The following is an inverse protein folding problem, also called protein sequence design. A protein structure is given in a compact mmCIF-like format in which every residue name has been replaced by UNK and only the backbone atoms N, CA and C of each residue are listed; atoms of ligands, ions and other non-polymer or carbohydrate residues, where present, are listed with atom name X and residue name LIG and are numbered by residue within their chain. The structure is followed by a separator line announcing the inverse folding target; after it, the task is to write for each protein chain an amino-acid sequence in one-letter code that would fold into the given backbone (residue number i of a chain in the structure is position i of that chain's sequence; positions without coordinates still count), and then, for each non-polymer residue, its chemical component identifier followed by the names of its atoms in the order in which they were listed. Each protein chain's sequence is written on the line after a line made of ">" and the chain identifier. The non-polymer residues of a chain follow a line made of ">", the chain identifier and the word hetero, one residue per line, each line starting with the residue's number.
data_IF_594977328483
#
_entry.id   IF_594977328483
#
_cell.length_a   1.000
_cell.length_b   1.000
_cell.length_c   1.000
_cell.angle_alpha   90.00
_cell.angle_beta   90.00
_cell.angle_gamma   90.00
#
_symmetry.space_group_name_H-M   'P 1'
#
loop_
_entity.id
_entity.type
_entity.pdbx_description
1 polymer ?
#
# COMPACT_ATOMS: atom_id res chain seq x y z
N UNK A 1 -19.44 7.53 11.54
CA UNK A 1 -19.95 7.01 12.90
C UNK A 1 -20.20 5.51 12.59
N UNK A 2 -20.01 4.61 13.27
CA UNK A 2 -20.33 3.02 13.17
C UNK A 2 -21.27 2.51 12.57
N UNK A 3 -21.44 1.90 11.33
CA UNK A 3 -22.69 1.09 11.44
C UNK A 3 -22.63 -0.32 12.37
N UNK A 4 -24.13 -0.77 12.14
CA UNK A 4 -24.44 -2.24 13.34
C UNK A 4 -23.58 -3.27 12.30
N UNK A 5 -24.01 -3.09 10.88
CA UNK A 5 -22.68 -4.13 10.15
C UNK A 5 -21.60 -4.22 10.31
N UNK A 6 -20.71 -2.65 10.25
CA UNK A 6 -19.49 -2.85 10.69
C UNK A 6 -18.79 -3.42 12.23
N UNK A 7 -19.66 -3.11 13.01
CA UNK A 7 -19.37 -4.18 14.43
C UNK A 7 -19.64 -5.37 14.74
N UNK A 8 -20.19 -5.86 13.65
CA UNK A 8 -20.67 -7.05 13.57
C UNK A 8 -19.53 -7.73 12.83
N UNK A 9 -19.49 -7.19 12.01
CA UNK A 9 -18.10 -7.70 10.99
C UNK A 9 -17.00 -7.68 11.78
N UNK A 10 -16.70 -6.24 12.41
CA UNK A 10 -15.76 -6.62 13.21
C UNK A 10 -15.16 -7.91 14.12
N UNK A 11 -16.28 -8.34 15.03
CA UNK A 11 -16.21 -9.26 15.99
C UNK A 11 -16.04 -10.62 14.99
N UNK A 12 -16.93 -10.94 13.71
CA UNK A 12 -16.36 -12.04 12.96
C UNK A 12 -14.91 -12.17 13.07
N UNK A 13 -14.36 -11.20 12.15
CA UNK A 13 -12.95 -11.08 11.54
C UNK A 13 -12.22 -10.97 13.02
N UNK A 14 -12.35 -10.41 14.05
CA UNK A 14 -11.42 -10.56 15.33
C UNK A 14 -11.55 -12.11 15.37
N UNK A 15 -12.26 -12.82 15.58
CA UNK A 15 -13.13 -14.13 15.77
C UNK A 15 -12.04 -15.15 15.02
N UNK A 16 -12.00 -14.88 13.60
CA UNK A 16 -11.37 -15.49 13.06
C UNK A 16 -9.76 -15.42 13.14
N UNK A 17 -9.45 -14.04 13.73
CA UNK A 17 -8.12 -13.57 13.72
C UNK A 17 -7.43 -14.44 14.56
N UNK A 18 -7.86 -14.93 16.05
CA UNK A 18 -7.70 -15.39 16.87
C UNK A 18 -7.61 -16.91 17.41
N UNK A 19 -8.34 -17.04 15.80
CA UNK A 19 -8.49 -18.92 16.00
C UNK A 19 -10.38 -19.35 15.89
N UNK A 20 -11.37 -18.74 16.54
CA UNK A 20 -12.43 -18.80 16.65
C UNK A 20 -13.39 -18.53 15.84
N UNK A 21 -14.62 -19.76 16.05
CA UNK A 21 -15.72 -19.27 15.36
C UNK A 21 -16.39 -18.43 16.23
N UNK A 22 -17.34 -17.57 15.75
CA UNK A 22 -18.41 -16.88 16.59
C UNK A 22 -18.84 -17.77 17.98
N UNK A 23 -19.19 -18.83 17.74
CA UNK A 23 -19.74 -19.10 19.06
C UNK A 23 -18.98 -19.66 20.08
N UNK A 24 -17.42 -19.90 19.60
CA UNK A 24 -16.22 -20.16 20.07
C UNK A 24 -15.76 -18.80 21.21
N UNK A 25 -15.72 -18.12 20.13
CA UNK A 25 -15.30 -16.94 21.11
C UNK A 25 -16.83 -16.15 22.31
N UNK A 26 -17.55 -16.48 21.99
CA UNK A 26 -18.94 -16.06 22.89
C UNK A 26 -18.38 -16.57 24.44
N UNK A 27 -18.61 -18.20 24.20
CA UNK A 27 -18.01 -18.97 25.12
C UNK A 27 -16.73 -18.21 25.78
N UNK A 28 -15.50 -18.79 24.81
CA UNK A 28 -14.62 -18.00 25.57
C UNK A 28 -14.38 -17.05 26.23
N UNK A 29 -15.21 -15.87 26.13
CA UNK A 29 -15.52 -14.46 26.80
C UNK A 29 -16.89 -14.66 28.04
N UNK A 30 -17.15 -15.69 28.11
CA UNK A 30 -17.67 -15.78 29.38
C UNK A 30 -19.37 -15.34 28.82
N UNK A 31 -19.50 -15.54 27.61
CA UNK A 31 -21.22 -15.48 27.20
C UNK A 31 -21.97 -16.64 26.66
N UNK A 32 -23.02 -16.79 26.70
CA UNK A 32 -23.84 -17.39 25.92
C UNK A 32 -23.30 -18.20 24.70
N UNK A 33 -23.03 -18.95 23.88
CA UNK A 33 -22.27 -19.53 22.77
C UNK A 33 -23.02 -19.07 21.52
N UNK A 34 -24.33 -18.62 21.75
CA UNK A 34 -25.44 -18.44 20.68
C UNK A 34 -24.79 -16.44 20.55
N UNK A 35 -24.41 -16.12 21.40
CA UNK A 35 -24.84 -14.23 21.39
C UNK A 35 -24.81 -13.97 20.21
N UNK A 36 -23.49 -14.60 19.74
CA UNK A 36 -22.30 -13.72 18.35
C UNK A 36 -23.04 -14.12 17.06
N UNK A 37 -23.79 -15.21 17.28
CA UNK A 37 -24.47 -15.78 16.20
C UNK A 37 -25.52 -14.58 15.29
N UNK A 38 -25.26 -14.81 13.78
CA UNK A 38 -26.03 -13.83 12.69
C UNK A 38 -27.39 -13.84 13.17
N UNK A 39 -28.41 -14.74 13.17
CA UNK A 39 -30.05 -14.57 13.58
C UNK A 39 -29.74 -14.04 14.91
N UNK A 40 -29.17 -13.75 15.76
CA UNK A 40 -29.34 -12.39 17.07
C UNK A 40 -29.22 -10.91 16.92
N UNK A 41 -28.66 -11.04 15.45
CA UNK A 41 -27.86 -9.81 15.39
C UNK A 41 -28.78 -8.48 14.99
N UNK A 42 -30.79 -9.24 14.78
CA UNK A 42 -31.57 -8.68 14.68
C UNK A 42 -32.38 -9.34 15.40
N UNK A 43 -33.50 -8.31 16.04
CA UNK A 43 -34.37 -8.77 17.11
C UNK A 43 -35.37 -9.19 16.07
N UNK A 44 -36.69 -9.80 16.73
CA UNK A 44 -38.26 -10.55 15.71
C UNK A 44 -38.86 -9.56 15.14
N UNK A 45 -38.63 -8.31 15.61
CA UNK A 45 -39.39 -6.78 15.50
C UNK A 45 -38.33 -6.15 14.36
N UNK A 46 -37.73 -6.62 13.65
CA UNK A 46 -37.13 -6.27 12.88
C UNK A 46 -35.60 -5.50 13.23
N UNK A 47 -35.62 -4.80 14.31
CA UNK A 47 -34.13 -3.90 14.77
C UNK A 47 -32.94 -4.33 15.17
N UNK A 48 -31.84 -3.87 14.72
CA UNK A 48 -30.53 -4.01 14.64
C UNK A 48 -30.75 -4.22 16.36
N UNK A 49 -29.88 -5.06 16.39
CA UNK A 49 -29.01 -5.88 17.61
C UNK A 49 -27.76 -5.37 18.07
N UNK A 50 -27.18 -4.22 18.66
CA UNK A 50 -25.62 -4.36 19.13
C UNK A 50 -25.20 -5.04 19.83
N UNK A 51 -24.13 -5.70 20.12
CA UNK A 51 -23.22 -6.00 21.00
C UNK A 51 -23.48 -5.33 22.16
N UNK A 52 -23.30 -5.26 23.20
CA UNK A 52 -23.29 -4.67 24.29
C UNK A 52 -22.06 -4.29 24.67
N UNK A 53 -21.90 -3.07 25.30
CA UNK A 53 -20.37 -2.73 25.58
C UNK A 53 -19.80 -3.75 26.68
N UNK A 54 -20.47 -4.18 27.71
CA UNK A 54 -19.92 -5.42 28.21
C UNK A 54 -19.43 -6.93 27.54
N UNK A 55 -20.24 -7.01 26.95
CA UNK A 55 -19.68 -8.51 25.65
C UNK A 55 -18.75 -7.84 25.10
N UNK A 56 -18.67 -6.62 24.78
CA UNK A 56 -16.89 -5.88 23.65
C UNK A 56 -16.27 -6.10 24.99
N UNK A 57 -15.83 -5.93 26.38
CA UNK A 57 -15.19 -5.55 27.20
C UNK A 57 -14.22 -6.69 26.94
N UNK A 58 -15.61 -7.89 27.37
CA UNK A 58 -15.18 -9.56 28.24
C UNK A 58 -14.71 -10.04 26.98
N UNK A 59 -14.81 -9.90 25.42
CA UNK A 59 -14.05 -10.26 23.95
C UNK A 59 -12.62 -9.88 23.87
N UNK A 60 -12.76 -8.29 23.91
CA UNK A 60 -11.71 -7.73 24.01
C UNK A 60 -10.25 -8.20 25.10
N UNK A 61 -10.89 -8.61 26.41
CA UNK A 61 -10.16 -9.00 27.19
C UNK A 61 -9.21 -10.28 27.22
N UNK A 62 -10.48 -11.21 27.40
CA UNK A 62 -10.22 -12.55 26.52
C UNK A 62 -8.92 -12.84 25.14
N UNK A 63 -9.57 -12.12 24.42
CA UNK A 63 -8.69 -11.87 23.01
C UNK A 63 -6.88 -11.33 23.51
N UNK A 64 -6.85 -10.14 23.79
CA UNK A 64 -5.95 -9.70 24.02
C UNK A 64 -5.73 -8.27 23.04
N UNK A 65 -6.67 -7.79 23.25
CA UNK A 65 -6.99 -6.99 21.70
C UNK A 65 -7.37 -5.69 22.58
N UNK A 66 -6.72 -4.36 22.01
CA UNK A 66 -7.09 -3.14 22.69
C UNK A 66 -8.48 -2.67 21.90
N UNK A 67 -9.10 -1.88 22.21
CA UNK A 67 -10.35 -1.14 21.49
C UNK A 67 -9.58 -0.12 19.99
N UNK A 68 -8.54 -0.08 20.36
CA UNK A 68 -7.46 0.61 18.90
C UNK A 68 -7.19 -1.19 17.95
N UNK A 69 -7.05 -1.87 18.14
CA UNK A 69 -6.64 -2.91 17.36
C UNK A 69 -8.31 -3.62 16.83
N UNK A 70 -9.36 -3.38 17.41
CA UNK A 70 -11.02 -3.77 17.61
C UNK A 70 -10.93 -2.84 16.39
N UNK A 71 -10.86 -1.69 16.44
CA UNK A 71 -11.10 -0.50 15.59
C UNK A 71 -10.97 -0.51 13.71
N UNK A 72 -9.34 -1.22 14.09
CA UNK A 72 -9.14 -1.68 13.03
C UNK A 72 -9.22 -2.91 11.98
N UNK A 73 -10.11 -3.48 12.76
CA UNK A 73 -11.45 -4.62 12.19
C UNK A 73 -12.08 -4.05 11.52
N UNK A 74 -13.04 -3.09 11.85
CA UNK A 74 -13.99 -2.51 11.22
C UNK A 74 -13.65 -1.67 10.11
N UNK A 75 -12.24 -1.07 10.16
CA UNK A 75 -12.51 -0.05 8.38
C UNK A 75 -11.49 -1.37 7.51
N UNK A 76 -11.49 -2.64 7.72
CA UNK A 76 -11.15 -3.47 6.64
C UNK A 76 -12.64 -3.89 6.40
N UNK A 77 -12.57 -3.35 5.26
CA UNK A 77 -13.67 -3.58 3.82
C UNK A 77 -13.46 -5.27 3.73
N UNK A 78 -14.63 -5.86 3.13
CA UNK A 78 -14.05 -7.74 3.36
C UNK A 78 -13.52 -7.11 2.01
N UNK A 79 -12.08 -7.71 1.55
CA UNK A 79 -11.44 -7.58 0.71
C UNK A 79 -12.13 -8.44 -0.91
N UNK A 80 -12.79 -7.43 -1.33
CA UNK A 80 -13.68 -7.56 -2.34
C UNK A 80 -12.82 -7.33 -3.30
N UNK A 81 -12.25 -8.10 -4.49
CA UNK A 81 -11.72 -7.87 -5.53
C UNK A 81 -12.25 -6.23 -5.58
N UNK A 82 -11.25 -5.12 -5.61
CA UNK A 82 -11.33 -3.83 -6.54
C UNK A 82 -11.68 -4.40 -7.65
N UNK A 83 -12.72 -3.62 -8.45
CA UNK A 83 -12.90 -3.45 -9.61
C UNK A 83 -11.97 -2.22 -9.93
N UNK A 84 -12.09 -2.20 -11.36
CA UNK A 84 -11.38 -0.78 -12.07
C UNK A 84 -11.88 0.64 -11.62
N UNK A 85 -13.15 0.66 -11.41
CA UNK A 85 -13.32 2.13 -10.89
C UNK A 85 -13.08 2.51 -8.93
N UNK A 86 -12.88 1.39 -8.67
CA UNK A 86 -12.38 1.23 -7.26
C UNK A 86 -10.80 1.72 -7.18
N UNK A 87 -9.76 0.97 -8.28
CA UNK A 87 -8.50 1.51 -8.54
C UNK A 87 -8.36 2.76 -9.02
N UNK A 88 -9.28 3.23 -9.80
CA UNK A 88 -8.94 4.58 -10.47
C UNK A 88 -9.64 5.93 -8.97
N UNK A 89 -10.69 5.54 -8.51
CA UNK A 89 -10.48 6.55 -7.23
C UNK A 89 -9.64 6.08 -6.55
N UNK A 90 -9.20 5.26 -6.02
CA UNK A 90 -7.88 5.19 -4.98
C UNK A 90 -6.31 6.10 -5.97
N UNK A 91 -6.39 5.68 -7.36
CA UNK A 91 -5.60 6.87 -8.05
C UNK A 91 -5.65 7.62 -7.94
N UNK A 92 -6.80 8.84 -8.00
CA UNK A 92 -7.18 10.04 -7.79
C UNK A 92 -7.14 10.79 -6.90
N UNK A 93 -7.60 9.57 -5.78
CA UNK A 93 -7.43 10.04 -4.25
C UNK A 93 -5.81 10.19 -4.45
N UNK A 94 -4.89 9.33 -4.68
CA UNK A 94 -3.52 9.54 -4.23
C UNK A 94 -2.55 10.28 -5.47
N UNK A 95 -3.56 10.88 -6.72
CA UNK A 95 -3.15 12.14 -7.36
C UNK A 95 -2.91 13.34 -6.72
N UNK A 96 -4.22 13.85 -6.35
CA UNK A 96 -4.69 14.82 -5.22
C UNK A 96 -4.21 15.04 -4.16
N UNK A 97 -3.86 13.87 -3.01
CA UNK A 97 -3.21 14.12 -2.00
C UNK A 97 -1.64 14.70 -2.28
N UNK A 98 -0.76 14.01 -3.69
CA UNK A 98 0.49 14.34 -3.99
C UNK A 98 0.54 16.02 -4.42
N UNK A 99 -0.44 16.38 -5.23
CA UNK A 99 -0.55 17.93 -5.37
C UNK A 99 -0.73 18.56 -4.15
N UNK A 100 -1.48 18.12 -3.18
CA UNK A 100 -2.19 19.27 -2.38
C UNK A 100 -0.79 19.01 -1.07
N UNK A 101 -0.26 18.27 -0.91
CA UNK A 101 1.26 18.32 -0.34
C UNK A 101 2.06 18.65 -1.04
N UNK A 102 2.03 19.56 -2.21
CA UNK A 102 3.16 19.93 -2.80
C UNK A 102 4.46 18.83 -3.39
N UNK A 103 3.49 17.29 -3.15
CA UNK A 103 5.04 16.14 -3.76
C UNK A 103 5.26 16.27 -5.16
N UNK A 104 3.85 16.69 -6.04
CA UNK A 104 3.91 16.68 -6.98
C UNK A 104 4.37 18.14 -7.98
N UNK A 105 5.43 18.34 -8.62
CA UNK A 105 5.48 19.90 -9.16
C UNK A 105 5.27 20.32 -10.98
N UNK A 106 4.93 21.06 -11.15
CA UNK A 106 4.86 21.38 -12.82
C UNK A 106 5.47 22.89 -12.54
N UNK A 107 6.46 23.22 -13.75
CA UNK A 107 7.45 24.22 -13.94
C UNK A 107 7.56 24.07 -15.49
N UNK A 108 6.92 24.20 -16.12
CA UNK A 108 7.40 24.85 -17.70
C UNK A 108 7.79 25.81 -17.80
N UNK A 109 8.23 26.65 -17.74
CA UNK A 109 8.79 28.05 -18.03
C UNK A 109 10.63 27.99 -17.43
N UNK A 110 10.48 27.31 -15.97
CA UNK A 110 11.70 26.81 -15.44
C UNK A 110 11.74 25.01 -15.40
N UNK A 111 12.29 24.62 -16.32
CA UNK A 111 11.99 23.43 -16.43
C UNK A 111 13.03 22.68 -15.15
N UNK A 112 12.61 21.57 -14.24
CA UNK A 112 13.46 20.81 -13.59
C UNK A 112 14.62 20.66 -13.97
N UNK A 113 16.14 20.16 -13.80
CA UNK A 113 17.18 19.32 -14.04
C UNK A 113 16.90 18.81 -13.05
N UNK A 114 16.96 16.85 -14.02
CA UNK A 114 16.89 15.92 -13.25
C UNK A 114 18.55 15.31 -12.81
N UNK A 115 18.60 14.93 -11.82
CA UNK A 115 19.77 14.15 -11.75
C UNK A 115 20.64 13.82 -13.17
N UNK A 116 20.25 13.05 -14.05
CA UNK A 116 20.88 12.83 -15.76
C UNK A 116 21.36 13.92 -16.23
N UNK A 117 20.81 14.93 -16.07
CA UNK A 117 21.07 16.53 -16.23
C UNK A 117 19.76 17.12 -17.55
N UNK A 118 18.93 15.96 -17.87
CA UNK A 118 17.83 16.21 -18.90
C UNK A 118 16.79 17.52 -17.96
N UNK A 119 16.49 17.75 -18.82
CA UNK A 119 15.50 18.76 -18.56
C UNK A 119 14.04 18.25 -18.38
N UNK A 120 12.92 18.30 -17.56
CA UNK A 120 11.60 18.03 -17.13
C UNK A 120 10.56 19.12 -16.83
N UNK A 121 9.56 19.16 -16.99
CA UNK A 121 8.28 19.62 -16.17
C UNK A 121 7.93 19.72 -15.22
N UNK A 122 7.79 18.31 -15.03
CA UNK A 122 7.70 17.44 -13.76
C UNK A 122 8.67 17.45 -12.88
N UNK A 123 8.38 17.34 -11.74
CA UNK A 123 9.07 16.75 -10.16
C UNK A 123 8.48 16.04 -9.92
N UNK A 124 8.88 15.15 -8.76
CA UNK A 124 7.93 14.44 -8.17
C UNK A 124 8.81 14.14 -6.74
N UNK A 125 8.43 14.25 -5.27
CA UNK A 125 9.18 13.42 -4.13
C UNK A 125 8.27 13.31 -2.89
N UNK A 126 7.80 11.95 -3.32
CA UNK A 126 7.03 11.15 -2.35
C UNK A 126 7.31 11.37 -1.60
N UNK A 127 8.74 11.12 -0.50
CA UNK A 127 9.12 11.18 0.70
C UNK A 127 8.67 12.38 1.17
N UNK A 128 8.04 14.01 0.59
CA UNK A 128 7.19 14.57 1.61
C UNK A 128 6.31 14.18 2.38
N UNK A 129 5.18 13.10 1.27
CA UNK A 129 4.04 12.04 1.75
C UNK A 129 4.03 12.27 3.24
N UNK A 130 5.02 11.36 3.68
CA UNK A 130 5.54 10.82 4.60
C UNK A 130 5.07 11.49 6.27
N UNK A 131 5.25 13.23 6.10
CA UNK A 131 5.22 13.88 7.14
C UNK A 131 3.69 14.86 6.89
N UNK A 132 2.71 14.13 5.89
CA UNK A 132 1.33 14.71 5.98
C UNK A 132 0.69 13.25 6.62
N UNK A 133 0.30 12.82 7.96
CA UNK A 133 -0.50 12.03 8.72
C UNK A 133 -1.47 11.46 7.87
N UNK A 134 -2.24 12.19 7.52
CA UNK A 134 -4.10 12.44 7.07
C UNK A 134 -3.76 11.43 5.44
N UNK A 135 -3.22 12.15 4.43
CA UNK A 135 -2.87 12.16 3.56
C UNK A 135 -2.14 10.21 3.44
N UNK A 136 -0.97 10.32 4.04
CA UNK A 136 0.00 9.35 3.99
C UNK A 136 -1.16 8.15 4.58
N UNK A 137 -2.05 8.18 5.38
CA UNK A 137 -2.84 6.90 5.90
C UNK A 137 -3.48 6.53 5.18
N UNK A 138 -4.63 7.79 4.49
CA UNK A 138 -5.47 7.13 3.47
C UNK A 138 -4.66 6.12 2.56
N UNK A 139 -3.63 7.07 1.86
CA UNK A 139 -2.51 6.33 0.97
C UNK A 139 -2.55 4.99 0.73
N UNK A 140 -1.96 4.97 2.09
CA UNK A 140 -1.12 3.29 2.73
C UNK A 140 -2.14 2.27 3.17
N UNK A 141 -3.78 2.72 3.05
CA UNK A 141 -4.84 2.24 3.62
C UNK A 141 -5.28 1.60 2.13
N UNK A 142 -5.16 2.77 1.18
CA UNK A 142 -5.51 2.38 0.03
C UNK A 142 -4.34 1.23 -1.19
N UNK A 143 -2.92 1.20 -0.97
CA UNK A 143 -2.00 0.61 -0.47
C UNK A 143 -2.38 -0.50 -0.43
N UNK A 144 -2.11 -0.28 0.94
CA UNK A 144 -2.66 -2.12 1.35
C UNK A 144 -4.00 -2.86 1.03
N UNK A 145 -5.13 -2.22 0.57
CA UNK A 145 -6.09 -2.84 -0.09
C UNK A 145 -6.17 -2.95 -1.54
N UNK A 146 -4.94 -2.46 -2.17
CA UNK A 146 -4.62 -2.93 -3.73
C UNK A 146 -3.92 -3.94 -3.74
N UNK A 147 -2.66 -4.18 -2.76
CA UNK A 147 -1.76 -4.85 -2.64
C UNK A 147 -2.78 -6.45 -2.13
N UNK A 148 -4.06 -6.47 -1.47
CA UNK A 148 -4.67 -7.56 -0.91
C UNK A 148 -5.38 -8.37 -1.73
N UNK A 149 -6.03 -7.11 -2.61
CA UNK A 149 -6.82 -7.17 -3.83
C UNK A 149 -6.23 -7.90 -5.45
N UNK A 150 -4.83 -7.39 -5.37
CA UNK A 150 -3.95 -7.89 -6.73
C UNK A 150 -3.46 -8.90 -6.75
N UNK A 151 -2.79 -9.60 -5.23
CA UNK A 151 -2.08 -10.39 -4.94
C UNK A 151 -2.55 -11.51 -3.70
N UNK A 152 -3.11 -10.87 -3.24
CA UNK A 152 -3.91 -11.68 -2.26
C UNK A 152 -2.75 -11.23 -0.92
N UNK A 153 -3.60 -11.44 0.62
CA UNK A 153 -2.57 -11.01 1.48
C UNK A 153 -1.83 -12.14 2.53
N UNK A 154 -2.90 -13.50 1.59
CA UNK A 154 -2.31 -15.11 2.27
C UNK A 154 -1.16 -15.67 1.60
N UNK A 155 -1.26 -14.73 0.66
CA UNK A 155 0.19 -15.16 -0.74
C UNK A 155 1.37 -14.27 -0.06
N UNK A 156 1.20 -13.38 0.71
CA UNK A 156 2.54 -12.52 1.06
C UNK A 156 2.99 -12.83 2.76
N UNK A 157 4.21 -13.65 2.28
CA UNK A 157 4.86 -13.61 4.07
C UNK A 157 5.46 -12.35 4.53
N UNK A 158 6.18 -11.85 3.87
CA UNK A 158 7.09 -10.58 4.11
C UNK A 158 7.02 -9.36 3.18
N UNK A 159 7.31 -8.07 3.65
CA UNK A 159 7.34 -6.92 3.10
C UNK A 159 8.63 -6.54 3.45
N UNK A 160 9.45 -6.12 1.84
CA UNK A 160 10.80 -5.72 2.11
C UNK A 160 10.97 -4.21 1.48
N UNK A 161 10.88 -3.18 2.19
CA UNK A 161 11.36 -1.59 2.42
C UNK A 161 12.74 -1.55 1.17
N UNK A 162 12.53 -0.69 0.00
CA UNK A 162 13.98 -0.41 -0.45
C UNK A 162 14.70 0.55 0.18
N UNK A 163 15.91 0.63 0.52
CA UNK A 163 16.88 1.69 0.76
C UNK A 163 16.71 2.81 -0.13
N UNK A 164 15.94 4.08 0.09
CA UNK A 164 15.76 4.80 1.69
C UNK A 164 14.36 4.88 1.62
N UNK A 165 13.75 5.50 0.50
CA UNK A 165 12.37 6.19 0.65
C UNK A 165 11.22 4.46 0.79
N UNK A 166 11.46 3.53 0.24
CA UNK A 166 10.83 2.23 0.51
C UNK A 166 10.70 1.90 2.31
N UNK A 167 11.70 2.21 2.79
CA UNK A 167 11.38 1.96 4.17
C UNK A 167 10.48 2.28 5.19
N UNK A 168 9.97 3.72 5.61
CA UNK A 168 8.79 4.14 6.01
C UNK A 168 7.84 3.62 4.91
N UNK A 169 7.15 3.68 4.05
CA UNK A 169 6.40 2.86 3.13
C UNK A 169 5.89 1.30 3.76
N UNK A 170 6.82 0.63 3.58
CA UNK A 170 7.04 -0.77 3.66
C UNK A 170 6.47 -1.04 5.17
N UNK A 171 7.02 -0.13 6.22
CA UNK A 171 6.68 -0.32 7.32
C UNK A 171 5.00 0.26 7.77
N UNK A 172 4.54 1.60 7.44
CA UNK A 172 3.37 1.68 7.20
C UNK A 172 2.02 0.84 6.43
N UNK A 173 2.78 0.35 5.46
CA UNK A 173 2.26 -1.24 4.72
C UNK A 173 1.77 -2.23 5.50
N UNK A 174 3.02 -2.77 6.14
CA UNK A 174 3.34 -4.18 6.78
C UNK A 174 2.66 -4.04 7.99
N UNK A 175 2.57 -2.69 8.94
CA UNK A 175 1.59 -2.69 9.90
C UNK A 175 0.05 -2.72 9.74
N UNK A 176 -0.48 -2.40 8.08
CA UNK A 176 -2.02 -2.30 7.81
C UNK A 176 -2.05 -4.00 7.36
N UNK A 177 -1.24 -4.48 7.10
CA UNK A 177 -1.32 -5.67 6.51
C UNK A 177 -1.30 -7.04 7.43
N UNK A 178 -0.76 -6.38 8.52
CA UNK A 178 -0.26 -7.55 9.78
C UNK A 178 0.98 -8.43 9.33
N UNK A 179 1.75 -7.80 8.40
CA UNK A 179 2.93 -9.01 8.43
C UNK A 179 3.89 -8.25 8.66
N UNK A 180 4.74 -9.28 8.65
CA UNK A 180 6.89 -9.19 9.02
C UNK A 180 7.14 -8.14 8.29
N UNK A 181 8.23 -7.06 8.81
CA UNK A 181 8.57 -6.57 7.66
C UNK A 181 10.11 -6.56 7.51
N UNK A 182 11.04 -6.71 6.83
CA UNK A 182 12.02 -6.29 6.13
C UNK A 182 12.70 -4.81 5.59
N UNK A 183 14.05 -5.11 5.53
CA UNK A 183 14.64 -3.66 4.21
C UNK A 183 15.66 -4.01 3.47
N UNK A 184 16.22 -3.33 2.70
CA UNK A 184 17.00 -3.93 1.25
C UNK A 184 18.01 -2.42 1.44
N UNK A 185 19.11 -2.15 1.78
CA UNK A 185 19.98 -2.02 1.79
C UNK A 185 20.52 -1.83 0.22
N UNK A 186 20.68 -0.69 -0.45
CA UNK A 186 21.52 -0.32 -1.60
C UNK A 186 22.81 -1.39 -1.59
N UNK A 187 23.68 -1.40 -1.03
CA UNK A 187 24.95 -2.19 -0.65
C UNK A 187 24.83 -2.66 0.96
N UNK A 188 26.16 -4.37 0.80
CA UNK A 188 26.00 -4.84 2.00
C UNK A 188 26.77 -3.69 2.84
N UNK A 189 26.03 -4.47 4.61
CA UNK A 189 27.35 -3.09 5.55
C UNK A 189 28.54 -3.51 5.32
N UNK A 190 29.75 -3.06 5.71
CA UNK A 190 31.04 -3.45 6.01
C UNK A 190 31.57 -3.87 6.94
N UNK A 191 30.69 -4.10 8.01
CA UNK A 191 30.86 -4.29 9.23
C UNK A 191 29.58 -5.21 9.93
N UNK A 192 29.74 -5.56 10.87
CA UNK A 192 28.27 -6.91 11.81
C UNK A 192 28.46 -7.81 10.75
N UNK A 193 27.25 -7.75 10.74
CA UNK A 193 26.76 -9.45 9.77
C UNK A 193 27.10 -9.03 8.36
N UNK A 194 27.36 -7.95 7.91
CA UNK A 194 27.65 -7.43 6.31
C UNK A 194 26.55 -8.04 5.44
N UNK A 195 25.11 -7.84 6.28
CA UNK A 195 24.39 -8.25 5.13
C UNK A 195 23.88 -6.92 4.51
N UNK A 196 22.90 -7.29 3.97
CA UNK A 196 22.57 -6.05 2.60
C UNK A 196 21.12 -6.07 3.26
N UNK A 197 20.44 -7.19 4.02
CA UNK A 197 18.77 -7.19 4.60
C UNK A 197 18.83 -7.20 5.84
N UNK A 198 18.40 -5.89 6.08
CA UNK A 198 17.82 -6.21 7.68
C UNK A 198 16.18 -6.55 8.22
N UNK A 199 16.62 -6.91 9.48
CA UNK A 199 15.32 -7.49 9.85
C UNK A 199 16.02 -9.07 9.91
N UNK A 200 14.87 -9.93 10.12
CA UNK A 200 14.63 -11.13 10.42
C UNK A 200 14.01 -11.91 8.86
N UNK A 201 14.47 -12.09 7.78
CA UNK A 201 13.87 -13.39 6.67
C UNK A 201 14.20 -15.42 7.09
N UNK A 202 13.08 -15.53 7.54
CA UNK A 202 13.48 -17.27 7.94
C UNK A 202 13.41 -17.60 6.14
N UNK A 203 14.04 -19.04 6.78
CA UNK A 203 14.82 -19.85 5.53
C UNK A 203 13.50 -20.41 5.03
N UNK A 204 12.18 -21.07 5.45
CA UNK A 204 11.28 -20.86 4.81
C UNK A 204 10.01 -20.29 5.77
N UNK A 205 8.51 -20.57 5.01
CA UNK A 205 7.38 -19.93 5.47
C UNK A 205 6.66 -20.88 6.06
N UNK A 206 6.02 -20.59 6.64
CA UNK A 206 4.51 -21.97 7.56
C UNK A 206 4.28 -22.78 6.68
N UNK A 207 4.54 -23.08 5.32
CA UNK A 207 4.07 -24.14 4.29
C UNK A 207 5.85 -24.75 4.04
N UNK A 208 6.75 -24.13 4.59
CA UNK A 208 8.07 -24.92 4.48
C UNK A 208 8.76 -24.93 3.01
N UNK A 209 8.02 -23.41 2.30
CA UNK A 209 8.39 -22.83 1.23
C UNK A 209 9.54 -21.99 1.19
N UNK A 210 9.85 -21.35 0.55
CA UNK A 210 10.62 -20.04 0.00
C UNK A 210 9.50 -18.69 0.38
N UNK A 211 9.77 -18.04 1.41
CA UNK A 211 8.82 -16.97 2.50
C UNK A 211 8.95 -16.03 0.41
N UNK A 212 7.83 -15.84 0.46
CA UNK A 212 7.15 -14.85 -0.68
C UNK A 212 7.67 -13.29 -0.07
N UNK A 213 7.85 -12.85 -0.49
CA UNK A 213 8.57 -11.48 -0.48
C UNK A 213 7.78 -10.12 -1.19
N UNK A 214 7.30 -9.41 -1.32
CA UNK A 214 7.05 -8.21 -2.03
C UNK A 214 7.56 -7.50 -1.80
N UNK A 215 8.25 -6.65 -2.71
CA UNK A 215 9.43 -5.10 -2.79
C UNK A 215 8.36 -3.85 -2.12
N UNK A 216 8.92 -3.27 -1.61
CA UNK A 216 8.21 -1.36 -1.46
C UNK A 216 8.91 -0.29 -1.77
N UNK A 217 8.42 0.51 -2.26
CA UNK A 217 9.15 1.39 -2.76
C UNK A 217 8.46 2.78 -2.85
N UNK A 218 8.82 3.85 -2.98
CA UNK A 218 8.05 5.29 -2.90
C UNK A 218 7.63 5.59 -4.55
N UNK A 219 8.36 5.10 -5.80
CA UNK A 219 8.29 5.53 -6.74
C UNK A 219 9.23 4.58 -8.00
N UNK A 220 8.95 4.24 -9.05
CA UNK A 220 9.48 3.80 -10.20
C UNK A 220 9.80 5.12 -11.64
N UNK A 221 10.96 4.87 -12.20
CA UNK A 221 10.60 5.54 -12.93
C UNK A 221 10.95 4.83 -13.98
N UNK A 222 12.36 3.91 -14.56
CA UNK A 222 12.78 3.28 -15.28
C UNK A 222 13.21 1.58 -14.78
N UNK A 223 13.08 1.73 -13.32
CA UNK A 223 12.68 0.36 -12.45
C UNK A 223 14.03 0.13 -12.39
N UNK A 224 15.45 0.76 -12.60
CA UNK A 224 16.87 0.50 -13.05
C UNK A 224 17.34 -0.23 -11.38
N UNK A 225 16.75 0.62 -9.90
CA UNK A 225 17.45 0.78 -8.65
C UNK A 225 16.79 -0.72 -8.41
N UNK A 226 15.39 -1.51 -8.64
CA UNK A 226 14.93 -2.50 -8.08
C UNK A 226 15.48 -3.65 -8.38
N UNK A 227 15.99 -3.58 -9.34
CA UNK A 227 17.04 -4.99 -9.69
C UNK A 227 18.13 -5.47 -8.28
N UNK A 228 18.99 -4.42 -8.07
CA UNK A 228 19.55 -4.72 -6.65
C UNK A 228 18.73 -5.18 -5.43
N UNK A 229 17.76 -4.59 -5.23
CA UNK A 229 16.54 -4.99 -4.43
C UNK A 229 16.69 -6.31 -4.30
N UNK A 230 15.93 -6.58 -5.71
CA UNK A 230 15.50 -7.86 -6.25
C UNK A 230 16.38 -9.42 -6.10
N UNK A 231 17.39 -8.69 -6.72
CA UNK A 231 18.28 -9.81 -6.36
C UNK A 231 18.49 -10.23 -5.02
N UNK A 232 19.33 -9.20 -4.18
CA UNK A 232 19.20 -9.41 -2.87
C UNK A 232 18.34 -10.21 -1.93
N UNK A 233 17.07 -10.27 -2.32
CA UNK A 233 16.08 -10.68 -1.79
C UNK A 233 16.34 -12.33 -2.17
N UNK A 234 16.22 -12.79 -3.41
CA UNK A 234 16.68 -13.97 -3.95
C UNK A 234 17.89 -14.52 -3.69
N UNK A 235 18.92 -14.01 -3.47
CA UNK A 235 20.00 -14.05 -3.10
C UNK A 235 19.87 -15.08 -1.54
N UNK A 236 19.18 -14.03 -0.73
CA UNK A 236 19.03 -14.33 0.50
C UNK A 236 17.88 -15.54 0.56
N UNK A 237 17.44 -16.36 -0.56
CA UNK A 237 16.19 -16.95 -0.66
C UNK A 237 14.55 -16.80 -1.03
N UNK A 238 14.35 -15.79 -0.97
CA UNK A 238 13.40 -15.22 -1.37
C UNK A 238 12.66 -15.21 -2.50
N UNK A 239 11.41 -15.52 -2.04
CA UNK A 239 10.89 -16.17 -3.47
C UNK A 239 10.29 -14.06 -4.25
N UNK A 240 10.41 -13.76 -5.18
CA UNK A 240 9.56 -11.91 -5.45
C UNK A 240 9.33 -12.05 -6.77
N UNK A 241 8.39 -11.93 -7.26
CA UNK A 241 7.35 -12.06 -8.09
C UNK A 241 6.73 -10.54 -8.45
N UNK A 242 6.35 -9.40 -7.47
CA UNK A 242 6.09 -8.46 -6.89
C UNK A 242 6.73 -7.19 -6.57
N UNK A 243 6.33 -6.03 -7.13
CA UNK A 243 6.87 -5.04 -6.52
C UNK A 243 6.00 -4.10 -6.51
N UNK A 244 5.66 -2.89 -5.53
CA UNK A 244 4.39 -2.28 -5.21
C UNK A 244 5.14 -0.62 -5.05
N UNK A 245 5.18 0.41 -5.80
CA UNK A 245 5.38 1.66 -5.51
C UNK A 245 4.06 2.37 -5.38
N UNK A 246 4.50 3.92 -4.62
CA UNK A 246 2.96 4.72 -4.33
C UNK A 246 3.05 5.58 -5.77
N UNK A 247 4.18 6.17 -6.56
CA UNK A 247 4.26 6.40 -7.73
C UNK A 247 4.69 5.63 -9.15
N UNK A 248 4.27 5.75 -10.12
CA UNK A 248 4.45 5.24 -11.29
C UNK A 248 4.93 6.17 -12.32
N UNK A 249 6.16 6.39 -12.97
CA UNK A 249 6.10 7.38 -14.02
C UNK A 249 5.05 7.23 -15.10
N UNK A 250 5.06 5.74 -15.74
CA UNK A 250 4.67 5.10 -16.80
C UNK A 250 4.38 6.13 -17.93
N UNK A 251 5.58 6.62 -18.39
CA UNK A 251 5.94 7.47 -19.63
C UNK A 251 7.32 6.22 -20.18
N UNK A 252 8.07 5.57 -19.37
CA UNK A 252 9.19 5.06 -20.14
C UNK A 252 9.31 3.56 -20.57
N UNK A 253 9.09 2.74 -21.74
CA UNK A 253 8.92 1.66 -21.91
C UNK A 253 9.85 0.92 -21.03
N UNK A 254 10.92 1.29 -21.07
CA UNK A 254 12.27 0.51 -20.23
C UNK A 254 11.68 0.29 -18.78
N UNK A 255 10.81 1.04 -18.08
CA UNK A 255 10.44 0.88 -16.67
C UNK A 255 9.38 -0.64 -16.63
N UNK A 256 8.79 -0.89 -18.19
CA UNK A 256 7.39 -2.55 -18.20
C UNK A 256 8.86 -3.49 -18.41
N UNK A 257 10.28 -3.25 -19.38
CA UNK A 257 10.87 -4.17 -20.38
C UNK A 257 11.47 -4.42 -19.04
N UNK A 258 12.10 -3.75 -17.82
CA UNK A 258 13.01 -3.89 -16.82
C UNK A 258 12.24 -4.83 -16.19
N UNK A 259 10.81 -4.64 -15.82
CA UNK A 259 10.02 -5.48 -14.67
C UNK A 259 9.78 -6.77 -15.65
N UNK A 260 9.65 -6.78 -16.41
CA UNK A 260 9.46 -8.12 -17.39
C UNK A 260 10.69 -9.04 -17.01
N UNK A 261 12.32 -8.60 -17.92
CA UNK A 261 12.50 -9.21 -17.41
C UNK A 261 13.84 -9.60 -15.82
N UNK A 262 12.88 -9.33 -14.86
CA UNK A 262 13.23 -9.78 -13.51
C UNK A 262 11.77 -10.81 -13.23
N UNK A 263 10.92 -10.91 -14.11
CA UNK A 263 9.81 -11.24 -14.18
C UNK A 263 9.14 -10.94 -12.53
N UNK A 264 8.67 -9.34 -12.79
CA UNK A 264 8.00 -8.63 -11.64
C UNK A 264 7.23 -8.23 -11.72
N UNK A 265 5.91 -8.37 -11.14
CA UNK A 265 4.61 -7.53 -11.54
C UNK A 265 4.61 -6.40 -11.11
N UNK A 266 4.70 -5.30 -11.39
CA UNK A 266 4.95 -3.98 -10.77
C UNK A 266 3.42 -3.35 -10.60
N UNK A 267 3.15 -3.23 -9.17
CA UNK A 267 1.77 -1.80 -8.30
C UNK A 267 1.51 -0.64 -8.10
N UNK A 268 1.48 0.02 -8.76
CA UNK A 268 1.60 1.31 -8.04
C UNK A 268 0.18 2.05 -8.04
N UNK A 269 0.22 2.69 -6.98
CA UNK A 269 -1.08 3.38 -6.38
C UNK A 269 -1.62 4.61 -7.75
N UNK A 270 -0.57 5.55 -7.94
CA UNK A 270 -1.21 6.23 -9.50
C UNK A 270 0.26 6.65 -10.31
N UNK A 271 -0.21 7.21 -11.16
CA UNK A 271 1.09 7.66 -12.09
C UNK A 271 0.66 8.90 -12.56
N UNK A 272 1.59 9.50 -13.70
CA UNK A 272 1.67 11.03 -14.20
C UNK A 272 0.28 11.11 -15.15
N UNK A 273 -0.43 10.33 -15.69
CA UNK A 273 -1.54 10.24 -16.00
C UNK A 273 -3.29 10.95 -15.27
N UNK A 274 -2.84 9.71 -13.94
CA UNK A 274 -4.12 10.46 -13.09
C UNK A 274 -3.56 11.61 -12.40
N UNK A 275 -2.58 12.17 -11.84
CA UNK A 275 -1.80 13.37 -11.55
C UNK A 275 -2.33 14.49 -12.68
N UNK A 276 -2.58 14.37 -14.13
CA UNK A 276 -2.70 15.07 -15.03
C UNK A 276 -4.14 15.53 -15.44
N UNK A 277 -4.67 14.09 -15.14
CA UNK A 277 -5.92 13.99 -14.88
C UNK A 277 -6.94 15.19 -14.21
N UNK A 278 -6.60 15.01 -12.28
CA UNK A 278 -7.09 15.46 -11.30
C UNK A 278 -6.57 16.85 -11.46
N UNK A 279 -5.62 16.86 -12.53
CA UNK A 279 -4.96 18.87 -12.45
C UNK A 279 -5.69 19.42 -12.67
N UNK A 280 -6.31 18.91 -14.42
CA UNK A 280 -7.70 19.07 -15.50
C UNK A 280 -8.86 19.11 -14.57
N UNK A 281 -9.51 18.34 -13.92
CA UNK A 281 -10.63 17.97 -13.26
C UNK A 281 -10.56 19.42 -11.96
N UNK A 282 -9.70 19.72 -11.35
CA UNK A 282 -9.60 20.52 -10.00
C UNK A 282 -9.11 21.93 -10.54
N UNK A 283 -8.47 22.69 -11.97
CA UNK A 283 -8.02 23.34 -12.66
C UNK A 283 -6.91 23.67 -10.92
N UNK A 284 -6.14 23.00 -11.29
CA UNK A 284 -4.75 22.91 -10.53
C UNK A 284 -3.80 24.01 -11.08
N UNK A 285 -3.77 23.79 -12.33
CA UNK A 285 -2.87 24.44 -13.58
C UNK A 285 -3.68 25.45 -14.31
N UNK A 286 -2.98 26.08 -14.84
CA UNK A 286 -3.58 26.93 -16.20
C UNK A 286 -3.47 26.00 -17.78
N UNK A 287 -3.92 26.08 -18.49
CA UNK A 287 -4.00 25.28 -19.81
C UNK A 287 -3.01 24.74 -20.39
N UNK A 288 -2.22 26.06 -20.55
CA UNK A 288 -0.60 26.16 -21.39
C UNK A 288 0.08 25.25 -20.28
N UNK A 289 0.38 25.19 -19.12
CA UNK A 289 0.67 24.50 -18.48
C UNK A 289 0.84 22.84 -18.51
N UNK A 290 -0.58 22.62 -18.32
CA UNK A 290 -1.12 20.86 -18.64
C UNK A 290 -0.85 20.60 -19.81
N UNK A 291 -1.23 21.48 -20.95
CA UNK A 291 -0.80 20.93 -22.45
C UNK A 291 0.84 20.62 -22.67
N UNK A 292 1.53 21.83 -21.78
CA UNK A 292 3.10 21.48 -22.04
C UNK A 292 3.23 20.18 -21.13
N UNK A 293 3.04 19.67 -20.06
CA UNK A 293 3.37 19.08 -19.08
C UNK A 293 2.79 17.47 -20.33
N UNK A 294 1.48 17.25 -20.37
CA UNK A 294 0.72 16.27 -21.68
C UNK A 294 1.66 15.95 -22.64
N UNK A 295 2.39 17.02 -23.30
CA UNK A 295 3.45 16.99 -24.44
C UNK A 295 4.40 15.92 -23.99
N UNK A 296 4.87 16.33 -22.58
CA UNK A 296 6.25 15.49 -21.85
C UNK A 296 5.84 14.38 -21.90
N UNK A 297 4.64 13.85 -21.34
CA UNK A 297 4.26 13.06 -20.67
C UNK A 297 4.11 11.80 -22.04
N UNK A 298 3.89 12.59 -23.21
CA UNK A 298 3.88 11.65 -24.30
C UNK A 298 5.18 11.13 -25.24
N UNK A 299 5.85 12.60 -25.00
CA UNK A 299 6.93 11.86 -26.10
C UNK A 299 8.14 13.02 -24.89
N UNK A 300 8.90 12.19 -23.80
CA UNK A 300 9.61 13.23 -22.88
C UNK A 300 10.77 13.69 -23.53
N UNK A 301 11.65 12.35 -24.96
CA UNK A 301 12.48 12.73 -25.42
C UNK A 301 12.29 14.21 -26.62
N UNK A 302 11.56 14.27 -27.42
CA UNK A 302 11.16 15.15 -28.85
C UNK A 302 10.96 16.50 -27.39
N UNK A 303 10.61 16.08 -26.17
CA UNK A 303 10.16 17.59 -25.32
C UNK A 303 11.45 18.39 -24.98
N UNK A 304 12.50 17.26 -24.66
CA UNK A 304 13.47 17.36 -23.80
C UNK A 304 14.39 18.32 -24.56
N UNK A 305 14.09 17.59 -26.55
CA UNK A 305 15.15 18.55 -27.32
C UNK A 305 14.53 19.59 -27.74
N UNK A 306 13.24 20.54 -27.56
CA UNK A 306 12.82 21.21 -27.75
C UNK A 306 12.92 22.34 -26.72
N UNK A 307 13.36 22.02 -25.32
CA UNK A 307 13.75 22.53 -23.96
C UNK A 307 14.46 23.18 -23.88
N UNK A 308 15.62 22.24 -24.75
CA UNK A 308 17.47 23.05 -24.45
C UNK A 308 17.48 24.08 -25.33
#
# INVERSE_FOLDING_TARGET
>A
MFTHEQIWTALDRLAIAKGYSPSGLAKKSGLDSTSFNKSKRISPDGKPRWPSTESLSKVLTVTDTTMSDFISFIDQEPLTALNENDKNNMAKRAANALIETQSVLFNVKEPFTLKSGKKSPVYIDCRRLISFVQERNTLMNDAANLISSDIGRDKIDILAGGETAGIPYGAYISDRLNKPMIYVRKEPKGYGRMAQIEGHMPETNKSGNKPNVILIEDLQTDGGSKKIFIEALRDAGATVEHAFVVFHYDIFPASKENMDALGIKLHALTTWWSVLDVARENHYFDTETLESVEAFLKDPIKWQDQAA
#
